data_IF_155055994739
#
_entry.id   IF_155055994739
#
_cell.length_a   1.000
_cell.length_b   1.000
_cell.length_c   1.000
_cell.angle_alpha   90.00
_cell.angle_beta   90.00
_cell.angle_gamma   90.00
#
_symmetry.space_group_name_H-M   'P 1'
#
loop_
_entity.id
_entity.type
_entity.pdbx_description
1 polymer ?
#
# COMPACT_ATOMS: atom_id res chain seq x y z
N UNK A 1 10.65 -10.98 -13.03
CA UNK A 1 12.14 -10.95 -12.91
C UNK A 1 12.27 -10.73 -11.63
N UNK A 2 13.37 -11.64 -11.02
CA UNK A 2 13.38 -10.86 -9.52
C UNK A 2 14.90 -9.97 -9.78
N UNK A 3 14.68 -8.62 -8.95
CA UNK A 3 16.15 -7.66 -9.03
C UNK A 3 16.06 -7.83 -7.45
N UNK A 4 17.44 -8.22 -7.78
CA UNK A 4 18.46 -7.99 -6.31
C UNK A 4 18.63 -5.83 -6.03
N UNK A 5 17.97 -5.80 -4.66
CA UNK A 5 18.04 -4.39 -4.21
C UNK A 5 19.14 -4.10 -3.09
N UNK A 6 19.71 -3.53 -2.72
CA UNK A 6 20.73 -3.40 -1.81
C UNK A 6 20.68 -1.97 -1.43
N UNK A 7 20.87 -1.27 -0.47
CA UNK A 7 20.27 -0.08 0.36
C UNK A 7 21.27 0.32 1.64
N UNK A 8 21.54 1.27 1.64
CA UNK A 8 22.36 2.00 2.81
C UNK A 8 21.07 3.43 3.51
N UNK A 9 21.68 4.06 4.46
CA UNK A 9 21.29 4.99 5.02
C UNK A 9 20.63 6.52 4.06
N UNK A 10 21.37 6.17 2.73
CA UNK A 10 21.62 7.33 2.03
C UNK A 10 21.44 6.78 0.39
N UNK A 11 21.25 5.47 0.15
CA UNK A 11 21.19 5.00 -1.06
C UNK A 11 20.53 3.85 -0.88
N UNK A 12 19.50 3.48 -2.49
CA UNK A 12 19.37 2.13 -2.84
C UNK A 12 20.06 1.56 -3.99
N UNK A 13 20.40 0.89 -4.60
CA UNK A 13 21.22 0.28 -5.52
C UNK A 13 20.54 -0.85 -6.19
N UNK A 14 20.68 -1.06 -7.68
CA UNK A 14 20.39 -2.41 -7.92
C UNK A 14 20.30 -2.66 -9.66
N UNK A 15 20.91 -3.76 -10.31
CA UNK A 15 21.00 -3.69 -11.32
C UNK A 15 20.25 -4.07 -12.57
N UNK A 16 20.12 -3.83 -13.53
CA UNK A 16 18.87 -3.37 -14.71
C UNK A 16 19.64 -3.17 -16.13
N UNK A 17 19.10 -4.15 -16.68
CA UNK A 17 19.53 -4.25 -18.07
C UNK A 17 21.16 -4.25 -18.81
N UNK A 18 21.52 -4.82 -17.40
CA UNK A 18 23.28 -4.72 -17.54
C UNK A 18 24.01 -3.39 -17.15
N UNK A 19 22.89 -2.41 -16.22
CA UNK A 19 23.82 -1.14 -16.07
C UNK A 19 23.22 -1.34 -14.02
N UNK A 20 24.25 -0.96 -13.45
CA UNK A 20 24.35 -0.63 -11.98
C UNK A 20 22.93 1.01 -11.85
N UNK A 21 22.14 0.59 -11.37
CA UNK A 21 21.13 2.43 -11.35
C UNK A 21 21.20 2.33 -9.17
N UNK A 22 21.09 3.98 -9.56
CA UNK A 22 21.51 4.40 -8.02
C UNK A 22 20.13 5.11 -7.95
N UNK A 23 20.07 5.25 -6.62
CA UNK A 23 18.84 6.16 -6.34
C UNK A 23 19.04 6.79 -4.99
N UNK A 24 19.21 8.21 -4.74
CA UNK A 24 20.18 8.56 -3.25
C UNK A 24 18.95 9.67 -2.79
N UNK A 25 18.94 9.21 -1.23
CA UNK A 25 18.05 10.26 -0.95
C UNK A 25 18.73 10.01 1.26
N UNK A 26 18.46 10.84 1.86
CA UNK A 26 19.16 10.68 3.16
C UNK A 26 17.45 10.19 4.02
N UNK A 27 17.64 9.47 5.07
CA UNK A 27 17.04 8.73 5.67
C UNK A 27 16.49 7.22 5.62
N UNK A 28 16.86 6.36 4.46
CA UNK A 28 16.29 5.30 4.17
C UNK A 28 17.01 4.64 5.08
N UNK A 29 15.23 3.68 5.47
CA UNK A 29 15.53 2.68 6.57
C UNK A 29 14.59 1.04 5.93
N UNK A 30 14.60 1.06 5.05
CA UNK A 30 14.09 -0.37 3.82
C UNK A 30 14.15 0.24 2.78
N UNK A 31 14.59 -0.61 1.81
CA UNK A 31 14.30 -0.66 0.14
C UNK A 31 14.07 -2.35 -0.19
N UNK A 32 13.00 -2.59 -0.61
CA UNK A 32 12.96 -3.59 -1.85
C UNK A 32 12.55 -3.99 -3.16
N UNK A 33 12.41 -4.75 -3.89
CA UNK A 33 11.18 -5.18 -5.00
C UNK A 33 10.35 -5.16 -4.28
N UNK A 34 9.13 -4.48 -5.27
CA UNK A 34 7.38 -4.63 -5.04
C UNK A 34 6.67 -4.57 -6.52
N UNK A 35 6.03 -5.17 -7.06
CA UNK A 35 5.26 -5.00 -7.86
C UNK A 35 6.06 -4.86 -8.91
N UNK A 36 7.05 -4.81 -9.15
CA UNK A 36 7.86 -3.92 -10.71
C UNK A 36 8.14 -2.60 -10.56
N UNK A 37 8.76 -2.67 -9.49
CA UNK A 37 9.31 -1.12 -8.93
C UNK A 37 9.91 -1.31 -7.64
N UNK A 38 11.05 -0.16 -7.28
CA UNK A 38 11.22 -0.58 -6.14
C UNK A 38 10.56 0.17 -4.54
N UNK A 39 9.77 -0.36 -3.65
CA UNK A 39 9.45 0.45 -2.50
C UNK A 39 10.75 0.98 -1.91
N UNK A 40 10.69 2.19 -1.19
CA UNK A 40 11.78 2.63 -0.11
C UNK A 40 10.72 3.18 1.04
N UNK A 41 11.22 3.14 2.02
CA UNK A 41 10.61 3.67 3.33
C UNK A 41 11.88 4.39 3.45
N UNK A 42 11.44 5.72 3.73
CA UNK A 42 12.65 6.96 4.17
C UNK A 42 12.13 7.81 5.51
N UNK A 43 12.54 7.73 6.45
CA UNK A 43 12.43 8.33 7.46
C UNK A 43 13.09 9.42 8.25
N UNK A 44 12.37 10.74 8.38
CA UNK A 44 12.80 11.81 8.27
C UNK A 44 12.05 13.14 9.13
N UNK A 45 12.75 13.60 10.33
CA UNK A 45 12.23 14.30 11.18
C UNK A 45 10.87 13.86 11.91
N UNK A 46 10.85 12.61 12.68
CA UNK A 46 9.79 12.18 13.41
C UNK A 46 9.01 11.27 12.20
N UNK A 47 8.85 11.59 10.79
CA UNK A 47 7.88 10.79 9.69
C UNK A 47 8.47 10.10 9.11
N UNK A 48 7.47 9.08 8.43
CA UNK A 48 7.78 8.28 7.42
C UNK A 48 7.57 8.78 6.34
N UNK A 49 7.74 8.49 4.93
CA UNK A 49 7.67 8.67 3.42
C UNK A 49 8.17 7.61 3.01
N UNK A 50 6.98 7.10 2.01
CA UNK A 50 6.88 5.85 1.22
C UNK A 50 7.37 6.30 0.12
N UNK A 51 7.73 5.27 -1.08
CA UNK A 51 8.53 5.89 -2.05
C UNK A 51 8.33 4.90 -3.25
N UNK A 52 7.90 4.98 -4.39
CA UNK A 52 7.90 3.89 -5.45
C UNK A 52 8.47 4.61 -6.35
N UNK A 53 9.88 3.92 -7.17
CA UNK A 53 11.09 4.00 -7.99
C UNK A 53 11.05 2.94 -8.83
N UNK A 54 11.15 3.16 -10.16
CA UNK A 54 10.80 2.51 -11.41
C UNK A 54 12.29 1.97 -11.53
N UNK A 55 12.34 0.87 -12.63
CA UNK A 55 13.21 0.11 -12.59
C UNK A 55 14.39 1.09 -12.72
N UNK A 56 14.19 1.99 -13.98
CA UNK A 56 15.64 3.24 -14.51
C UNK A 56 15.56 4.40 -13.30
N UNK A 57 15.24 4.16 -11.86
CA UNK A 57 15.26 5.30 -10.89
C UNK A 57 14.72 6.43 -10.76
N UNK A 58 13.60 6.52 -12.12
CA UNK A 58 12.59 7.50 -11.38
C UNK A 58 12.06 7.20 -10.71
N UNK A 59 11.66 8.19 -9.81
CA UNK A 59 10.35 8.25 -8.66
C UNK A 59 9.23 8.79 -9.26
N UNK A 60 8.37 8.02 -9.40
CA UNK A 60 6.74 8.05 -9.82
C UNK A 60 5.81 8.34 -8.84
N UNK A 61 5.99 7.69 -7.51
CA UNK A 61 4.55 7.95 -6.60
C UNK A 61 5.63 7.83 -5.03
N UNK A 62 4.90 8.76 -4.28
CA UNK A 62 4.77 9.00 -2.97
C UNK A 62 3.73 8.63 -1.88
N UNK A 63 4.00 8.32 -0.59
CA UNK A 63 2.91 8.71 0.06
C UNK A 63 3.31 8.85 1.47
N UNK A 64 2.28 10.20 2.28
CA UNK A 64 2.87 9.81 3.57
C UNK A 64 1.63 10.12 4.42
N UNK A 65 1.83 9.02 5.58
CA UNK A 65 0.32 8.96 6.53
C UNK A 65 0.19 10.02 7.22
N UNK A 66 1.56 10.35 7.87
CA UNK A 66 1.22 11.71 9.03
C UNK A 66 0.54 12.78 8.60
N UNK A 67 1.28 12.97 7.39
CA UNK A 67 0.68 14.23 6.71
C UNK A 67 -0.76 13.84 5.34
N UNK A 68 -1.33 12.44 5.56
CA UNK A 68 -2.26 11.95 5.10
C UNK A 68 -2.30 12.50 3.13
N UNK A 69 -0.40 12.01 2.58
CA UNK A 69 -0.60 13.25 1.33
C UNK A 69 -0.17 12.13 0.38
N UNK A 70 -0.37 12.02 -1.13
CA UNK A 70 -0.12 11.04 -2.22
C UNK A 70 0.06 11.96 -3.21
N UNK A 71 1.75 12.33 -3.42
CA UNK A 71 2.02 12.67 -4.49
C UNK A 71 2.66 11.51 -5.68
N UNK A 72 1.91 11.86 -6.81
CA UNK A 72 2.36 11.41 -8.21
C UNK A 72 2.89 12.36 -8.85
N UNK A 73 4.18 12.34 -9.49
CA UNK A 73 5.03 12.61 -10.14
C UNK A 73 4.82 12.70 -11.51
N UNK A 74 4.29 11.60 -12.07
CA UNK A 74 4.01 11.69 -13.75
C UNK A 74 3.03 11.48 -13.91
N UNK A 75 1.85 12.51 -15.16
CA UNK A 75 2.53 13.32 -15.94
C UNK A 75 2.99 14.32 -15.46
N UNK A 76 2.21 14.99 -14.44
CA UNK A 76 1.72 16.43 -13.81
C UNK A 76 2.32 16.76 -12.54
N UNK A 77 2.79 15.91 -12.09
CA UNK A 77 3.25 16.02 -10.42
C UNK A 77 2.01 16.97 -9.71
N UNK A 78 1.40 15.99 -9.25
CA UNK A 78 0.28 16.23 -8.12
C UNK A 78 0.45 15.37 -7.42
N UNK A 79 -0.38 16.65 -6.42
CA UNK A 79 -0.33 16.29 -4.52
C UNK A 79 -1.65 16.18 -4.33
N UNK A 80 -2.05 15.06 -3.49
CA UNK A 80 -3.62 14.40 -3.24
C UNK A 80 -3.43 14.10 -1.65
N UNK A 81 -4.51 15.24 -1.14
CA UNK A 81 -5.07 15.05 0.36
C UNK A 81 -5.89 13.68 0.71
N UNK A 82 -5.50 12.69 1.42
CA UNK A 82 -6.91 11.82 1.88
C UNK A 82 -6.96 11.66 3.20
N UNK A 83 -7.65 12.09 3.31
CA UNK A 83 -8.08 11.96 5.16
C UNK A 83 -7.88 10.60 6.00
N UNK A 84 -7.82 11.07 6.69
CA UNK A 84 -7.78 9.05 7.73
C UNK A 84 -6.91 8.44 6.85
N UNK A 85 -5.89 8.38 6.21
CA UNK A 85 -5.35 7.68 5.38
C UNK A 85 -4.79 6.84 6.77
N UNK A 86 -4.81 5.54 6.57
CA UNK A 86 -4.28 4.45 7.11
C UNK A 86 -3.03 3.53 6.72
N UNK A 87 -3.58 3.16 5.63
CA UNK A 87 -2.66 2.31 4.66
C UNK A 87 -2.61 2.66 3.68
N UNK A 88 -1.80 1.98 2.43
CA UNK A 88 -1.36 2.79 1.11
C UNK A 88 -0.94 1.49 0.35
N UNK A 89 -1.50 0.79 -1.05
CA UNK A 89 -0.50 -0.33 -1.39
C UNK A 89 -0.96 -0.01 -3.06
N UNK A 90 0.09 0.14 -3.74
CA UNK A 90 0.05 -0.11 -5.50
C UNK A 90 -0.63 -1.32 -6.27
N UNK A 91 -1.41 -1.20 -6.93
CA UNK A 91 -1.39 -2.11 -8.18
C UNK A 91 -0.70 -1.69 -9.65
N UNK A 92 -0.51 -2.96 -10.34
CA UNK A 92 -0.02 -3.12 -11.44
C UNK A 92 -0.82 -2.35 -12.51
N UNK A 93 -1.59 -2.18 -12.65
CA UNK A 93 -2.96 -1.71 -13.30
C UNK A 93 -2.68 0.54 -13.02
N UNK A 94 -2.00 0.73 -12.97
CA UNK A 94 -1.85 2.06 -12.48
C UNK A 94 -2.93 2.31 -11.43
N UNK A 95 -3.52 1.72 -10.68
CA UNK A 95 -4.22 2.33 -9.52
C UNK A 95 -3.37 1.92 -8.33
N UNK A 96 -4.06 3.11 -7.14
CA UNK A 96 -3.61 2.32 -5.86
C UNK A 96 -4.84 2.38 -5.04
N UNK A 97 -4.37 1.56 -4.05
CA UNK A 97 -5.63 1.20 -3.03
C UNK A 97 -5.10 1.91 -1.25
N UNK A 98 -6.33 2.51 -1.04
CA UNK A 98 -5.82 3.84 0.38
C UNK A 98 -7.24 2.85 1.56
N UNK A 99 -6.51 2.35 2.29
CA UNK A 99 -7.35 2.27 3.62
C UNK A 99 -7.45 3.69 4.25
N UNK A 100 -8.49 3.96 4.74
CA UNK A 100 -9.36 5.31 5.30
C UNK A 100 -10.15 4.99 6.57
N UNK A 101 -10.04 5.77 7.38
CA UNK A 101 -11.08 5.78 8.57
C UNK A 101 -10.58 4.33 9.45
N UNK A 102 -11.45 4.64 10.36
CA UNK A 102 -11.49 2.99 11.57
C UNK A 102 -12.40 2.64 11.65
N UNK A 103 -12.81 1.59 12.65
CA UNK A 103 -13.96 0.68 12.65
C UNK A 103 -15.00 0.89 11.71
N UNK A 104 -16.19 0.93 12.07
CA UNK A 104 -17.41 1.11 11.41
C UNK A 104 -17.29 2.09 10.39
N UNK A 105 -16.33 3.22 10.37
CA UNK A 105 -16.33 3.71 9.26
C UNK A 105 -15.22 3.73 8.51
N UNK A 106 -14.63 2.74 8.53
CA UNK A 106 -12.91 1.68 7.62
C UNK A 106 -13.73 1.76 6.25
N UNK A 107 -12.92 2.45 4.99
CA UNK A 107 -13.02 2.11 3.65
C UNK A 107 -12.09 1.59 3.17
N UNK A 108 -11.88 0.90 2.09
CA UNK A 108 -10.96 0.89 1.31
C UNK A 108 -11.13 1.44 0.13
N UNK A 109 -10.82 2.63 -0.43
CA UNK A 109 -11.27 3.36 -2.16
C UNK A 109 -9.51 2.72 -2.57
N UNK A 110 -10.07 2.92 -4.21
CA UNK A 110 -9.38 2.62 -5.60
C UNK A 110 -9.12 4.39 -6.05
N UNK A 111 -8.29 4.69 -6.46
CA UNK A 111 -7.79 5.53 -6.97
C UNK A 111 -6.86 5.61 -8.24
N UNK A 112 -6.81 5.86 -9.48
CA UNK A 112 -5.98 6.11 -10.39
C UNK A 112 -4.68 6.97 -10.32
N UNK A 113 -3.96 6.94 -10.97
CA UNK A 113 -2.90 7.71 -11.03
C UNK A 113 -2.90 9.34 -11.43
N UNK A 114 -4.54 9.33 -11.95
CA UNK A 114 -4.59 10.82 -11.95
C UNK A 114 -5.34 11.66 -10.89
N UNK A 115 -5.11 11.09 -9.61
CA UNK A 115 -5.44 10.90 -8.06
C UNK A 115 -7.51 11.19 -7.90
N UNK A 116 -8.35 10.62 -9.27
CA UNK A 116 -9.45 10.56 -8.78
C UNK A 116 -9.78 8.98 -8.21
N UNK A 117 -10.75 9.38 -7.17
CA UNK A 117 -11.79 7.99 -6.97
C UNK A 117 -12.02 7.29 -7.50
N UNK A 118 -12.10 5.86 -7.92
CA UNK A 118 -12.70 5.09 -8.79
C UNK A 118 -13.51 4.20 -7.83
N UNK A 119 -13.43 3.84 -7.13
CA UNK A 119 -14.12 2.73 -6.04
C UNK A 119 -13.98 2.94 -5.05
N UNK A 120 -15.14 2.65 -4.09
CA UNK A 120 -14.90 2.73 -2.46
C UNK A 120 -15.55 1.28 -2.37
N UNK A 121 -15.25 0.58 -1.68
CA UNK A 121 -15.23 -0.53 -0.82
C UNK A 121 -15.78 -0.63 0.77
N UNK A 122 -16.86 -1.33 0.68
CA UNK A 122 -17.27 -1.36 2.11
C UNK A 122 -16.79 -2.90 2.89
N UNK A 123 -16.34 -2.66 3.80
CA UNK A 123 -15.74 -4.27 4.73
C UNK A 123 -16.92 -5.08 4.92
N UNK A 124 -16.69 -6.42 4.94
CA UNK A 124 -17.65 -7.32 5.72
C UNK A 124 -18.77 -6.93 6.47
N UNK A 125 -19.98 -7.34 5.96
CA UNK A 125 -20.79 -7.25 7.58
C UNK A 125 -20.30 -7.75 9.14
N UNK A 126 -20.31 -6.72 9.96
CA UNK A 126 -19.52 -6.87 11.40
C UNK A 126 -18.02 -7.13 11.32
N UNK A 127 -17.50 -6.65 10.41
CA UNK A 127 -16.04 -6.48 10.73
C UNK A 127 -15.72 -4.90 10.07
N UNK A 128 -14.92 -4.51 10.43
CA UNK A 128 -13.99 -3.44 10.15
C UNK A 128 -12.66 -3.46 9.07
N UNK A 129 -12.35 -2.81 7.95
CA UNK A 129 -10.65 -3.15 7.69
C UNK A 129 -9.64 -2.88 8.16
N UNK A 130 -8.74 -3.18 8.35
CA UNK A 130 -7.61 -3.11 9.59
C UNK A 130 -6.47 -2.79 8.64
N UNK A 131 -5.57 -3.32 7.93
CA UNK A 131 -4.59 -3.45 6.73
C UNK A 131 -4.32 -4.36 5.48
N UNK A 132 -3.92 -3.46 4.34
CA UNK A 132 -3.89 -4.34 3.55
C UNK A 132 -2.41 -5.21 3.76
N UNK A 133 -3.19 -6.53 2.98
CA UNK A 133 -2.01 -7.14 3.02
C UNK A 133 -1.40 -7.64 1.54
N UNK A 134 -2.44 -8.13 0.34
CA UNK A 134 -1.22 -7.44 -0.96
C UNK A 134 -2.54 -6.80 -2.17
N UNK A 135 -2.02 -6.24 -2.95
CA UNK A 135 -3.04 -5.40 -3.77
C UNK A 135 -1.92 -6.36 -5.80
N UNK A 136 -3.08 -7.30 -6.35
CA UNK A 136 -2.52 -8.30 -6.75
C UNK A 136 -1.58 -9.16 -6.40
N UNK A 137 -1.81 -10.47 -6.93
CA UNK A 137 -3.13 -10.80 -8.03
C UNK A 137 -4.23 -10.80 -7.61
N UNK A 138 -4.75 -10.99 -6.29
CA UNK A 138 -5.45 -9.85 -5.38
C UNK A 138 -5.67 -8.98 -4.46
N UNK A 139 -6.76 -8.88 -3.90
CA UNK A 139 -7.12 -7.50 -2.92
C UNK A 139 -7.18 -8.56 -1.87
N UNK A 140 -6.54 -8.52 -0.82
CA UNK A 140 -6.51 -9.31 0.40
C UNK A 140 -6.39 -8.06 1.44
N UNK A 141 -6.80 -8.44 2.40
CA UNK A 141 -6.83 -7.22 3.79
C UNK A 141 -7.33 -8.02 4.88
N UNK A 142 -7.20 -7.31 5.62
CA UNK A 142 -7.21 -8.11 7.65
C UNK A 142 -8.43 -7.06 7.62
N UNK A 143 -9.05 -7.89 8.13
CA UNK A 143 -10.76 -7.29 8.91
C UNK A 143 -10.39 -7.65 10.33
N UNK A 144 -10.59 -6.99 11.31
CA UNK A 144 -11.28 -6.59 12.54
C UNK A 144 -12.95 -7.09 13.00
N UNK A 145 -13.02 -8.66 13.52
CA UNK A 145 -14.58 -8.29 13.52
C UNK A 145 -14.89 -8.30 14.93
N UNK A 146 -15.94 -8.10 15.66
CA UNK A 146 -16.75 -7.57 15.91
C UNK A 146 -16.99 -8.74 17.29
N UNK A 147 -17.40 -8.39 18.34
CA UNK A 147 -17.51 -9.77 19.57
C UNK A 147 -17.86 -11.17 19.22
N UNK A 148 -19.01 -11.14 18.25
CA UNK A 148 -19.59 -12.34 17.83
C UNK A 148 -18.56 -13.14 16.61
N UNK A 149 -17.69 -12.23 15.94
CA UNK A 149 -16.74 -12.73 15.15
C UNK A 149 -15.31 -13.28 15.69
N UNK A 150 -14.98 -13.61 17.07
CA UNK A 150 -14.25 -13.88 17.73
C UNK A 150 -13.89 -15.18 17.54
N UNK A 151 -12.95 -15.93 17.67
CA UNK A 151 -12.55 -17.38 17.69
C UNK A 151 -12.63 -17.66 19.50
N UNK A 152 -12.47 -18.96 19.46
CA UNK A 152 -12.89 -19.62 20.77
C UNK A 152 -11.22 -19.27 21.61
N UNK A 153 -10.46 -18.32 21.15
CA UNK A 153 -9.20 -17.85 21.94
C UNK A 153 -9.57 -15.87 22.15
N UNK A 154 -10.19 -15.56 21.59
CA UNK A 154 -10.62 -14.57 21.57
C UNK A 154 -10.44 -12.99 20.49
N UNK A 155 -9.67 -13.72 19.66
CA UNK A 155 -8.89 -13.73 18.22
C UNK A 155 -10.21 -13.17 17.43
N UNK A 156 -9.48 -11.76 16.45
CA UNK A 156 -11.06 -11.24 16.03
C UNK A 156 -9.76 -10.52 14.59
N UNK A 157 -9.13 -11.00 14.34
CA UNK A 157 -8.30 -10.61 13.08
C UNK A 157 -8.30 -11.79 12.06
N UNK A 158 -8.86 -11.52 10.92
CA UNK A 158 -9.25 -12.46 9.78
C UNK A 158 -8.70 -11.57 8.16
N UNK A 159 -8.27 -12.59 8.28
CA UNK A 159 -7.88 -12.65 6.17
C UNK A 159 -9.13 -12.84 5.08
N UNK A 160 -9.29 -11.69 4.71
CA UNK A 160 -10.29 -11.53 3.13
C UNK A 160 -10.11 -10.98 2.22
N UNK A 161 -10.22 -11.96 1.08
CA UNK A 161 -10.25 -11.93 -0.05
C UNK A 161 -11.18 -11.54 -1.22
N UNK A 162 -11.01 -10.03 -1.89
CA UNK A 162 -12.13 -9.97 -2.75
C UNK A 162 -12.71 -10.51 -3.76
N UNK A 163 -13.37 -11.23 -4.48
CA UNK A 163 -13.93 -12.03 -5.50
C UNK A 163 -14.33 -10.64 -6.56
N UNK A 164 -13.25 -11.54 -7.35
CA UNK A 164 -13.38 -10.02 -8.31
C UNK A 164 -14.74 -10.32 -9.48
N UNK A 165 -15.31 -11.56 -9.42
CA UNK A 165 -16.63 -11.81 -10.14
C UNK A 165 -17.65 -11.21 -9.67
N UNK A 166 -17.90 -11.64 -8.03
CA UNK A 166 -19.21 -11.39 -7.86
C UNK A 166 -18.88 -9.95 -6.65
N UNK A 167 -17.88 -9.06 -6.77
CA UNK A 167 -17.02 -8.15 -5.58
C UNK A 167 -17.65 -7.86 -4.52
N UNK A 168 -17.86 -9.38 -3.64
CA UNK A 168 -18.10 -9.92 -2.30
C UNK A 168 -16.64 -10.14 -1.66
N UNK A 169 -16.66 -10.09 -0.33
CA UNK A 169 -15.25 -10.53 0.34
C UNK A 169 -15.34 -11.65 0.86
N UNK A 170 -14.29 -12.59 0.36
CA UNK A 170 -14.46 -13.74 1.05
C UNK A 170 -13.64 -13.91 2.38
N UNK A 171 -13.79 -14.25 3.28
CA UNK A 171 -13.35 -14.98 4.48
C UNK A 171 -12.04 -16.18 4.07
N UNK A 172 -10.35 -15.80 4.17
CA UNK A 172 -9.68 -17.00 4.04
C UNK A 172 -9.53 -17.69 5.45
N UNK A 173 -8.17 -17.12 6.41
CA UNK A 173 -7.87 -17.16 6.92
C UNK A 173 -7.72 -16.10 9.06
N UNK A 174 -7.24 -16.64 9.69
CA UNK A 174 -6.63 -15.91 11.04
C UNK A 174 -5.71 -15.01 10.35
N UNK A 175 -5.39 -13.76 10.74
CA UNK A 175 -4.24 -12.91 10.27
C UNK A 175 -3.39 -13.56 11.31
N UNK A 176 -2.55 -13.13 11.22
CA UNK A 176 -1.22 -13.03 12.20
C UNK A 176 -0.29 -12.30 12.06
#
# INVERSE_FOLDING_TARGET
MQIDVEYNDSEVTWNYNGRNIKYSKEGIEFASEDNNLIYIEVYHDGIYEYQYVNFEGKLLFSYCIDTETVTIFEPDHRIIKIPSMQDLSLSNNQSFFVLVGEGNDSRLREYNFQGEMVKEYLPPTGYSFYRIVEINPVIEVVCQGNEQFKDKFGRNDWNFTLDAETGEWKRSSLAY
#
